data_IF_812166394131
#
_entry.id   IF_812166394131
#
_cell.length_a   1.000
_cell.length_b   1.000
_cell.length_c   1.000
_cell.angle_alpha   90.00
_cell.angle_beta   90.00
_cell.angle_gamma   90.00
#
_symmetry.space_group_name_H-M   'P 1'
#
loop_
_entity.id
_entity.type
_entity.pdbx_description
1 polymer ?
#
# COMPACT_ATOMS: atom_id res chain seq x y z
N UNK A 1 27.49 1.64 24.52
CA UNK A 1 26.61 2.35 25.63
C UNK A 1 25.54 1.81 25.32
N UNK A 2 24.72 0.34 26.41
CA UNK A 2 23.58 -0.52 26.10
C UNK A 2 22.63 0.95 26.98
N UNK A 3 21.75 1.08 26.21
CA UNK A 3 20.97 1.88 26.92
C UNK A 3 19.39 0.47 27.34
N UNK A 4 19.27 1.09 28.24
CA UNK A 4 18.39 0.19 29.08
C UNK A 4 16.78 0.53 28.40
N UNK A 5 15.88 -0.88 28.07
CA UNK A 5 14.76 -0.55 27.64
C UNK A 5 13.94 0.29 28.63
N UNK A 6 13.88 0.61 29.70
CA UNK A 6 13.07 1.63 30.37
C UNK A 6 13.62 2.99 30.21
N UNK A 7 14.85 3.35 30.13
CA UNK A 7 15.10 4.87 29.86
C UNK A 7 14.85 4.96 28.34
N UNK A 8 15.10 4.21 27.92
CA UNK A 8 14.71 4.30 26.07
C UNK A 8 13.14 4.88 26.28
N UNK A 9 11.90 3.87 27.10
CA UNK A 9 11.03 3.68 27.08
C UNK A 9 10.17 5.46 27.51
N UNK A 10 11.10 5.83 28.87
CA UNK A 10 11.10 7.22 29.53
C UNK A 10 11.12 8.22 28.60
N UNK A 11 12.27 8.27 27.79
CA UNK A 11 12.67 9.78 26.68
C UNK A 11 12.05 9.45 25.72
N UNK A 12 11.38 8.64 25.04
CA UNK A 12 10.01 8.67 24.30
C UNK A 12 8.78 9.51 24.83
N UNK A 13 8.51 8.73 25.78
CA UNK A 13 7.37 9.75 26.84
C UNK A 13 7.38 11.14 27.40
N UNK A 14 8.28 11.48 27.41
CA UNK A 14 9.30 12.92 27.99
C UNK A 14 8.61 13.58 26.35
N UNK A 15 9.42 12.81 24.97
CA UNK A 15 9.17 14.01 24.24
C UNK A 15 7.49 14.18 23.73
N UNK A 16 6.93 13.52 24.23
CA UNK A 16 5.05 13.86 23.69
C UNK A 16 4.77 14.99 24.26
N UNK A 17 5.07 15.71 25.00
CA UNK A 17 4.29 16.97 24.97
C UNK A 17 5.33 18.63 24.08
N UNK A 18 4.74 18.56 22.79
CA UNK A 18 4.24 19.69 22.59
C UNK A 18 5.53 20.21 21.77
N UNK A 19 6.69 20.28 22.22
CA UNK A 19 7.99 21.11 21.50
C UNK A 19 8.55 20.85 20.41
N UNK A 20 8.48 19.15 19.50
CA UNK A 20 9.44 18.53 18.37
C UNK A 20 8.62 18.78 17.48
N UNK A 21 7.36 19.14 17.10
CA UNK A 21 6.54 19.01 16.16
C UNK A 21 6.66 19.96 14.76
N UNK A 22 8.09 21.05 14.76
CA UNK A 22 8.14 22.47 13.80
C UNK A 22 9.15 22.13 13.45
N UNK A 23 9.78 20.89 13.36
CA UNK A 23 11.03 21.18 12.29
C UNK A 23 11.00 19.73 10.72
N UNK A 24 10.21 19.14 11.04
CA UNK A 24 9.67 18.13 9.97
C UNK A 24 9.84 18.84 8.85
N UNK A 25 9.89 19.08 7.20
CA UNK A 25 9.38 19.68 6.48
C UNK A 25 8.10 18.81 6.04
N UNK A 26 7.66 17.70 6.59
CA UNK A 26 6.36 16.69 5.57
C UNK A 26 5.31 17.33 6.81
N UNK A 27 5.76 17.70 7.64
CA UNK A 27 4.42 18.30 8.68
C UNK A 27 4.10 19.82 8.28
N UNK A 28 4.79 20.61 8.13
CA UNK A 28 4.76 22.12 7.42
C UNK A 28 3.48 22.14 5.94
N UNK A 29 3.38 20.98 5.74
CA UNK A 29 2.43 20.72 4.70
C UNK A 29 0.41 20.70 4.96
N UNK A 30 0.68 20.25 6.36
CA UNK A 30 -0.30 20.08 7.26
C UNK A 30 -1.14 21.10 8.01
N UNK A 31 0.06 22.30 8.06
CA UNK A 31 -0.04 23.25 9.32
C UNK A 31 -0.62 24.74 9.05
N UNK A 32 -1.00 24.75 7.05
CA UNK A 32 -1.71 26.02 6.68
C UNK A 32 -2.53 25.52 5.75
N UNK A 33 -3.38 24.24 6.74
CA UNK A 33 -4.89 24.48 6.03
C UNK A 33 -5.93 25.14 7.30
N UNK A 34 -5.90 26.51 6.34
CA UNK A 34 -6.92 27.67 7.64
C UNK A 34 -8.27 26.91 7.49
N UNK A 35 -8.66 26.25 8.65
CA UNK A 35 -10.19 25.47 9.07
C UNK A 35 -11.46 26.35 8.33
N UNK A 36 -11.75 26.46 7.30
CA UNK A 36 -12.26 27.21 6.24
C UNK A 36 -13.57 25.72 6.15
N UNK A 37 -14.73 26.32 6.65
CA UNK A 37 -15.49 25.37 7.23
C UNK A 37 -16.13 24.53 5.66
N UNK A 38 -15.57 23.53 5.22
CA UNK A 38 -15.23 22.95 3.83
C UNK A 38 -16.24 22.22 3.68
N UNK A 39 -16.74 22.11 2.35
CA UNK A 39 -17.66 20.49 2.24
C UNK A 39 -17.27 19.45 2.30
N UNK A 40 -17.73 18.15 2.63
CA UNK A 40 -17.13 17.28 2.86
C UNK A 40 -16.28 16.74 1.22
N UNK A 41 -15.31 16.03 1.91
CA UNK A 41 -14.64 15.34 0.44
C UNK A 41 -15.57 14.05 -0.18
N UNK A 42 -16.31 14.85 -1.44
CA UNK A 42 -17.53 13.73 -1.46
C UNK A 42 -16.56 12.87 -2.91
N UNK A 43 -16.41 11.67 -2.37
CA UNK A 43 -15.58 10.27 -2.38
C UNK A 43 -16.32 9.15 -3.52
N UNK A 44 -15.90 8.70 -4.52
CA UNK A 44 -16.55 7.45 -4.77
C UNK A 44 -15.91 6.25 -4.62
N UNK A 45 -15.78 4.97 -4.65
CA UNK A 45 -15.37 3.68 -4.39
C UNK A 45 -15.13 3.17 -5.85
N UNK A 46 -14.31 2.60 -5.87
CA UNK A 46 -13.90 2.02 -7.52
C UNK A 46 -13.46 0.48 -6.97
N UNK A 47 -14.32 -0.57 -6.88
CA UNK A 47 -14.11 -2.02 -6.35
C UNK A 47 -14.27 -1.69 -4.20
N UNK A 48 -15.49 -2.05 -4.19
CA UNK A 48 -15.67 -1.79 -2.84
C UNK A 48 -15.46 -3.54 -2.14
N UNK A 49 -14.34 -4.44 -2.80
CA UNK A 49 -14.16 -5.80 -2.30
C UNK A 49 -14.10 -5.86 -0.71
N UNK A 50 -13.37 -6.74 -0.80
CA UNK A 50 -12.65 -6.81 1.24
C UNK A 50 -12.02 -5.66 1.60
N UNK A 51 -11.36 -5.62 0.34
CA UNK A 51 -10.15 -4.22 0.93
C UNK A 51 -10.67 -2.66 0.98
N UNK A 52 -11.17 -2.57 -0.40
CA UNK A 52 -12.53 -1.28 -0.25
C UNK A 52 -13.26 -1.25 0.95
N UNK A 53 -13.93 -2.37 1.54
CA UNK A 53 -14.76 -2.03 2.83
C UNK A 53 -14.42 -1.81 3.80
N UNK A 54 -12.61 -2.50 3.97
CA UNK A 54 -11.90 -2.43 5.24
C UNK A 54 -10.86 -0.93 5.25
N UNK A 55 -10.81 0.07 4.04
CA UNK A 55 -10.28 1.59 3.84
C UNK A 55 -11.65 2.53 4.39
N UNK A 56 -13.16 1.85 3.85
CA UNK A 56 -14.62 2.01 4.31
C UNK A 56 -14.43 2.26 5.59
N UNK A 57 -14.13 1.47 6.46
CA UNK A 57 -14.29 1.43 7.53
C UNK A 57 -13.71 2.91 8.07
N UNK A 58 -12.35 3.16 7.93
CA UNK A 58 -11.82 4.20 8.02
C UNK A 58 -12.11 5.35 7.94
N UNK A 59 -12.39 5.54 6.92
CA UNK A 59 -12.90 6.90 5.84
C UNK A 59 -14.12 7.21 6.53
N UNK A 60 -15.10 6.67 7.14
CA UNK A 60 -16.21 6.64 7.71
C UNK A 60 -15.95 7.36 8.95
N UNK A 61 -14.81 7.28 9.92
CA UNK A 61 -14.59 7.90 10.72
C UNK A 61 -14.33 8.98 10.33
N UNK A 62 -13.88 9.61 9.32
CA UNK A 62 -13.57 11.02 8.98
C UNK A 62 -14.71 12.14 8.92
N UNK A 63 -15.02 13.55 9.74
CA UNK A 63 -16.04 13.82 9.64
C UNK A 63 -15.53 14.22 7.89
N UNK A 64 -14.43 14.74 7.55
CA UNK A 64 -14.20 15.47 6.60
C UNK A 64 -14.24 14.67 4.53
N UNK A 65 -14.85 13.71 5.07
CA UNK A 65 -15.39 12.67 3.82
C UNK A 65 -16.63 12.01 4.24
N UNK A 66 -17.40 12.14 2.25
CA UNK A 66 -18.36 11.80 2.20
C UNK A 66 -18.62 10.36 1.19
N UNK A 67 -18.60 9.16 1.54
CA UNK A 67 -18.92 7.92 0.77
C UNK A 67 -19.79 8.62 -0.33
N UNK A 68 -19.99 9.09 -1.38
CA UNK A 68 -21.25 9.19 -1.97
C UNK A 68 -21.53 8.31 -3.48
N UNK A 69 -20.65 7.52 -3.68
CA UNK A 69 -20.41 6.26 -4.96
C UNK A 69 -20.14 5.67 -5.22
N UNK A 70 -20.70 4.47 -5.38
CA UNK A 70 -19.82 2.89 -5.47
C UNK A 70 -19.63 2.53 -6.75
N UNK A 71 -19.01 1.64 -7.59
CA UNK A 71 -19.23 0.77 -8.55
C UNK A 71 -18.51 -0.39 -8.16
N UNK A 72 -18.62 -1.90 -8.31
CA UNK A 72 -18.12 -2.54 -8.55
C UNK A 72 -18.48 -3.62 -9.57
N UNK A 73 -18.14 -4.55 -9.77
CA UNK A 73 -18.77 -6.05 -11.23
C UNK A 73 -19.15 -6.92 -10.58
N UNK A 74 -18.75 -7.22 -9.14
CA UNK A 74 -19.18 -8.07 -8.46
C UNK A 74 -20.41 -7.73 -7.75
N UNK A 75 -21.89 -8.03 -7.85
CA UNK A 75 -23.26 -7.93 -6.90
C UNK A 75 -22.83 -7.70 -5.58
N UNK A 76 -22.69 -8.81 -5.20
CA UNK A 76 -22.15 -9.20 -3.61
C UNK A 76 -21.23 -8.18 -3.11
N UNK A 77 -20.06 -7.81 -4.08
CA UNK A 77 -19.27 -6.53 -2.89
C UNK A 77 -20.10 -5.39 -3.28
N UNK A 78 -20.97 -4.91 -4.12
CA UNK A 78 -22.01 -3.48 -3.89
C UNK A 78 -22.80 -3.85 -2.65
N UNK A 79 -23.43 -4.80 -2.47
CA UNK A 79 -24.33 -5.28 -1.42
C UNK A 79 -23.99 -5.26 -0.05
N UNK A 80 -22.50 -5.51 -0.36
CA UNK A 80 -21.83 -5.90 1.38
C UNK A 80 -21.72 -4.48 1.59
N UNK A 81 -20.94 -3.41 0.92
CA UNK A 81 -20.64 -1.95 0.90
C UNK A 81 -21.82 -1.27 0.63
N UNK A 82 -23.15 -1.16 0.38
CA UNK A 82 -24.59 -0.38 0.73
C UNK A 82 -24.61 -0.56 2.06
N UNK A 83 -24.23 -2.16 2.94
CA UNK A 83 -24.77 -1.91 4.54
C UNK A 83 -24.12 -0.74 4.79
N UNK A 84 -22.71 -0.30 5.07
CA UNK A 84 -22.06 0.47 5.05
C UNK A 84 -22.59 1.82 5.06
N UNK A 85 -22.96 1.86 3.71
CA UNK A 85 -23.39 3.63 3.18
C UNK A 85 -24.54 3.56 2.30
N UNK A 86 -25.53 3.11 3.04
CA UNK A 86 -26.81 2.76 2.20
C UNK A 86 -27.89 4.05 1.52
N UNK A 87 -27.04 5.41 1.02
CA UNK A 87 -27.19 6.41 0.46
C UNK A 87 -26.78 6.52 -0.82
N UNK A 88 -25.56 5.38 -1.02
CA UNK A 88 -24.14 6.09 -1.76
C UNK A 88 -24.55 5.56 -3.33
N UNK A 89 -24.59 6.41 -4.42
CA UNK A 89 -25.10 5.88 -5.42
C UNK A 89 -24.27 4.94 -6.25
N UNK A 90 -24.94 3.47 -6.89
CA UNK A 90 -24.53 2.71 -7.05
C UNK A 90 -24.50 2.62 -8.81
N UNK A 91 -22.89 3.07 -9.62
CA UNK A 91 -23.03 3.01 -10.72
C UNK A 91 -22.56 1.68 -11.46
N UNK A 92 -23.12 1.42 -13.20
CA UNK A 92 -22.89 0.59 -13.22
C UNK A 92 -21.36 0.54 -14.30
N UNK A 93 -21.08 1.41 -14.78
CA UNK A 93 -20.01 1.92 -15.24
C UNK A 93 -19.05 2.85 -14.35
N UNK A 94 -17.77 2.82 -13.72
CA UNK A 94 -16.86 3.31 -13.02
C UNK A 94 -16.55 4.79 -14.34
N UNK A 95 -16.85 4.90 -15.37
CA UNK A 95 -16.57 6.38 -16.18
C UNK A 95 -17.75 7.03 -16.09
N UNK A 96 -19.40 6.69 -15.47
CA UNK A 96 -20.26 7.48 -14.74
C UNK A 96 -19.94 8.23 -13.85
N UNK A 97 -19.15 7.53 -12.53
CA UNK A 97 -18.69 7.74 -11.37
C UNK A 97 -17.42 9.19 -12.20
N UNK A 98 -17.06 9.06 -13.18
CA UNK A 98 -15.54 10.61 -13.28
C UNK A 98 -16.92 11.29 -14.18
N UNK A 99 -17.81 10.96 -14.74
CA UNK A 99 -18.63 12.21 -15.49
C UNK A 99 -19.37 12.87 -14.31
N UNK A 100 -19.44 12.56 -13.51
CA UNK A 100 -20.35 12.79 -12.19
C UNK A 100 -19.41 14.42 -11.78
N UNK A 101 -19.74 16.05 -11.63
CA UNK A 101 -18.99 17.01 -11.15
C UNK A 101 -19.13 16.88 -9.89
N UNK A 102 -20.02 16.19 -9.25
CA UNK A 102 -20.54 16.53 -7.52
C UNK A 102 -19.31 15.55 -7.16
N UNK A 103 -18.43 14.85 -7.58
CA UNK A 103 -17.60 13.73 -6.96
C UNK A 103 -16.34 14.50 -7.14
N UNK A 104 -15.20 14.91 -6.15
CA UNK A 104 -14.47 15.27 -6.14
C UNK A 104 -13.01 14.40 -6.23
N UNK A 105 -13.24 13.06 -5.86
CA UNK A 105 -11.99 11.67 -5.67
C UNK A 105 -12.81 10.82 -5.68
N UNK A 106 -11.87 9.79 -6.28
CA UNK A 106 -11.80 8.17 -5.95
C UNK A 106 -11.38 7.22 -5.31
N UNK A 107 -11.58 6.56 -4.80
CA UNK A 107 -10.79 5.07 -3.96
C UNK A 107 -10.51 4.24 -4.85
N UNK A 108 -9.19 3.87 -5.43
CA UNK A 108 -9.08 2.36 -6.35
C UNK A 108 -8.80 1.46 -5.49
N UNK A 109 -9.85 0.18 -5.75
CA UNK A 109 -9.29 -0.67 -5.05
C UNK A 109 -9.89 -1.90 -5.66
N UNK A 110 -9.69 -1.73 -7.21
CA UNK A 110 -9.73 -3.11 -7.70
C UNK A 110 -9.02 -3.75 -7.92
N UNK A 111 -8.86 -4.81 -8.68
CA UNK A 111 -7.60 -5.88 -9.26
C UNK A 111 -6.29 -4.83 -9.96
N UNK A 112 -5.29 -5.36 -9.56
CA UNK A 112 -4.04 -4.74 -9.95
C UNK A 112 -4.05 -4.22 -11.48
N UNK A 113 -4.07 -5.01 -12.33
CA UNK A 113 -4.34 -4.94 -13.87
C UNK A 113 -5.27 -3.74 -14.51
N UNK A 114 -6.46 -3.24 -13.63
CA UNK A 114 -7.43 -2.39 -13.58
C UNK A 114 -6.68 -0.56 -12.93
N UNK A 115 -5.83 -0.64 -11.95
CA UNK A 115 -5.60 0.30 -11.58
C UNK A 115 -5.04 1.44 -12.38
N UNK A 116 -4.20 1.49 -13.39
CA UNK A 116 -3.83 2.44 -14.46
C UNK A 116 -4.59 2.99 -15.05
N UNK A 117 -5.68 1.88 -15.91
CA UNK A 117 -6.80 2.49 -16.86
C UNK A 117 -7.39 3.38 -15.90
N UNK A 118 -7.92 2.74 -14.77
CA UNK A 118 -9.12 3.59 -13.96
C UNK A 118 -8.48 5.20 -13.36
N UNK A 119 -7.07 4.95 -12.96
CA UNK A 119 -6.56 6.05 -12.59
C UNK A 119 -6.19 7.02 -13.29
N UNK A 120 -5.56 7.07 -14.97
CA UNK A 120 -5.47 7.52 -16.04
C UNK A 120 -6.57 8.40 -16.14
N UNK A 121 -7.91 7.72 -16.98
CA UNK A 121 -9.61 7.89 -16.80
C UNK A 121 -9.86 9.16 -15.73
N UNK A 122 -9.78 8.65 -14.69
CA UNK A 122 -9.83 9.83 -13.05
C UNK A 122 -9.10 10.80 -13.01
N UNK A 123 -7.60 10.76 -13.79
CA UNK A 123 -7.06 12.12 -14.02
C UNK A 123 -7.34 13.06 -15.08
N UNK A 124 -7.53 12.43 -16.16
CA UNK A 124 -8.11 12.87 -17.17
C UNK A 124 -9.90 13.60 -16.75
N UNK A 125 -10.63 12.97 -15.75
CA UNK A 125 -12.10 13.32 -15.20
C UNK A 125 -11.97 14.55 -14.45
N UNK A 126 -10.59 15.40 -14.19
CA UNK A 126 -10.42 15.84 -12.86
C UNK A 126 -10.45 15.51 -11.83
N UNK A 127 -10.27 14.02 -10.89
CA UNK A 127 -10.65 13.79 -10.24
C UNK A 127 -9.01 13.06 -9.10
N UNK A 128 -9.50 13.50 -7.87
CA UNK A 128 -7.92 13.15 -7.01
C UNK A 128 -8.27 11.69 -6.87
N UNK A 129 -7.16 11.37 -6.98
CA UNK A 129 -6.74 9.62 -6.52
C UNK A 129 -6.25 9.31 -5.77
N UNK A 130 -7.11 8.16 -4.95
CA UNK A 130 -6.14 7.15 -3.73
C UNK A 130 -6.40 5.81 -4.74
N UNK A 131 -5.12 5.50 -4.76
CA UNK A 131 -4.91 4.02 -5.50
C UNK A 131 -4.62 2.93 -4.37
N UNK A 132 -4.91 1.93 -4.50
CA UNK A 132 -4.23 0.74 -3.76
C UNK A 132 -2.76 0.50 -4.61
N UNK A 133 -2.08 -0.36 -3.40
CA UNK A 133 -0.51 -0.84 -3.88
C UNK A 133 -1.06 -2.27 -4.58
N UNK A 134 -0.90 -2.40 -5.69
CA UNK A 134 0.53 -1.92 -6.48
C UNK A 134 0.31 -0.86 -7.40
N UNK A 135 0.55 0.31 -7.63
CA UNK A 135 -0.31 1.03 -8.94
C UNK A 135 -0.33 1.09 -9.67
N UNK A 136 0.75 0.39 -10.90
CA UNK A 136 0.75 -0.22 -12.02
C UNK A 136 1.32 -1.71 -11.87
N UNK A 137 0.81 -2.41 -13.09
CA UNK A 137 1.11 -3.93 -13.35
C UNK A 137 2.80 -3.78 -13.95
N UNK A 138 3.05 -2.86 -14.14
CA UNK A 138 4.34 -2.75 -15.21
C UNK A 138 5.00 -1.29 -14.49
N UNK A 139 6.09 -1.21 -14.97
CA UNK A 139 6.98 0.36 -14.64
C UNK A 139 6.69 1.22 -15.46
N UNK A 140 6.27 1.06 -16.79
CA UNK A 140 5.51 2.26 -17.93
C UNK A 140 4.35 2.77 -17.24
N UNK A 141 3.47 1.79 -16.95
CA UNK A 141 2.13 2.33 -16.20
C UNK A 141 2.29 3.12 -14.62
N UNK A 142 3.28 2.59 -13.94
CA UNK A 142 3.70 3.37 -12.48
C UNK A 142 4.41 4.86 -12.78
N UNK A 143 5.61 4.92 -14.22
CA UNK A 143 5.96 6.52 -14.27
C UNK A 143 4.61 6.94 -15.05
N UNK A 144 4.01 6.41 -16.15
CA UNK A 144 2.86 7.21 -16.94
C UNK A 144 1.98 8.10 -15.72
N UNK A 145 1.59 6.91 -14.88
CA UNK A 145 0.42 7.88 -13.70
C UNK A 145 1.24 8.94 -12.72
N UNK A 146 2.22 8.79 -12.17
CA UNK A 146 3.27 9.45 -12.02
C UNK A 146 3.79 11.03 -12.65
N UNK A 147 3.95 10.71 -13.92
CA UNK A 147 3.62 11.73 -15.11
C UNK A 147 2.36 12.90 -15.10
N UNK A 148 1.53 12.14 -15.03
CA UNK A 148 -0.13 12.78 -15.20
C UNK A 148 -0.66 13.39 -13.84
N UNK A 149 -0.26 12.84 -12.95
CA UNK A 149 -0.41 13.41 -11.69
C UNK A 149 0.05 14.94 -11.50
N UNK A 150 2.28 14.52 -11.79
CA UNK A 150 2.79 15.94 -12.27
C UNK A 150 2.14 16.71 -12.97
N UNK A 151 1.37 16.15 -14.51
CA UNK A 151 0.80 17.47 -15.22
C UNK A 151 -0.59 18.28 -14.64
N UNK A 152 -1.19 17.24 -13.83
CA UNK A 152 -3.05 17.84 -13.42
C UNK A 152 -2.59 18.32 -12.48
N UNK A 153 -1.39 18.62 -11.66
CA UNK A 153 -1.63 18.80 -10.38
C UNK A 153 -2.67 18.21 -9.19
N UNK A 154 -3.13 17.60 -9.61
CA UNK A 154 -4.58 16.56 -8.67
C UNK A 154 -3.91 15.60 -8.03
N UNK A 155 -4.06 15.73 -6.42
CA UNK A 155 -3.47 14.30 -5.61
C UNK A 155 -3.77 13.49 -6.14
N UNK A 156 -2.29 12.52 -5.80
CA UNK A 156 -2.16 10.61 -6.34
C UNK A 156 -1.48 10.58 -4.88
N UNK A 157 -2.41 9.74 -3.84
CA UNK A 157 -1.95 9.01 -2.50
C UNK A 157 -1.85 7.43 -3.10
N UNK A 158 -1.18 6.81 -2.71
CA UNK A 158 -0.57 5.38 -2.79
C UNK A 158 -0.94 4.64 -1.59
N UNK A 159 -1.22 3.34 -1.57
CA UNK A 159 -1.66 2.28 -0.68
C UNK A 159 -0.82 1.96 -0.34
N UNK A 160 0.08 2.56 0.08
CA UNK A 160 1.51 2.28 0.92
C UNK A 160 1.35 2.34 2.76
N UNK A 161 0.80 1.81 3.33
CA UNK A 161 0.26 2.35 4.49
C UNK A 161 1.62 2.78 5.60
N UNK A 162 2.33 1.69 5.23
CA UNK A 162 3.97 1.79 6.33
C UNK A 162 4.28 3.31 6.24
N UNK A 163 4.18 3.87 4.80
CA UNK A 163 5.11 5.36 4.98
C UNK A 163 4.22 6.25 5.93
N UNK A 164 3.23 6.04 6.66
CA UNK A 164 2.19 6.60 7.72
C UNK A 164 1.91 5.99 8.76
N UNK A 165 2.53 4.70 9.07
CA UNK A 165 2.88 4.22 10.46
C UNK A 165 3.79 4.99 11.35
N UNK A 166 3.25 5.08 12.17
CA UNK A 166 4.55 6.19 13.28
C UNK A 166 5.63 5.14 13.99
N UNK A 167 5.35 4.13 13.87
CA UNK A 167 6.55 2.75 14.22
C UNK A 167 7.63 2.88 13.05
N UNK A 168 6.83 3.10 11.49
CA UNK A 168 7.93 2.88 10.65
C UNK A 168 8.70 4.67 10.75
N UNK A 169 8.33 5.14 10.67
CA UNK A 169 8.20 6.73 10.23
C UNK A 169 9.26 6.85 12.02
N UNK A 170 9.34 6.74 12.84
CA UNK A 170 10.37 6.79 14.02
C UNK A 170 11.18 5.93 14.27
N UNK A 171 11.38 4.88 13.30
CA UNK A 171 12.51 3.77 12.80
C UNK A 171 13.68 4.71 11.71
N UNK A 172 12.97 5.29 10.54
CA UNK A 172 13.66 5.72 9.89
C UNK A 172 13.95 7.31 10.36
N UNK A 173 13.46 7.70 11.12
CA UNK A 173 14.37 9.17 12.26
C UNK A 173 15.43 8.38 12.55
N UNK A 174 15.42 6.86 13.17
CA UNK A 174 16.34 6.66 14.02
C UNK A 174 17.54 6.07 12.98
N UNK A 175 17.07 5.01 11.90
CA UNK A 175 18.46 5.06 10.83
C UNK A 175 18.57 6.18 10.63
N UNK A 176 18.04 7.22 9.93
CA UNK A 176 18.41 8.55 9.24
C UNK A 176 19.34 9.41 10.12
N UNK A 177 19.17 9.46 11.38
CA UNK A 177 19.99 10.09 12.14
C UNK A 177 21.79 9.27 12.61
N UNK A 178 21.56 8.01 11.96
CA UNK A 178 23.24 7.72 12.47
C UNK A 178 22.80 6.60 13.55
N UNK A 179 22.13 6.78 14.34
CA UNK A 179 21.93 5.99 15.67
C UNK A 179 22.07 4.45 15.64
N UNK A 180 22.36 3.32 14.52
CA UNK A 180 22.23 2.25 13.92
C UNK A 180 24.03 2.51 13.18
N UNK A 181 24.44 2.76 12.70
CA UNK A 181 25.89 3.27 12.22
C UNK A 181 25.16 3.20 10.88
N UNK A 182 26.35 2.50 10.16
CA UNK A 182 26.44 2.47 8.82
C UNK A 182 25.05 0.91 8.02
N UNK A 183 24.13 1.05 7.65
CA UNK A 183 23.62 0.18 7.36
C UNK A 183 24.52 -0.70 6.28
N UNK A 184 24.59 -1.81 6.22
CA UNK A 184 25.27 -3.24 5.84
C UNK A 184 24.39 -4.26 5.22
N UNK A 185 23.20 -4.98 5.93
CA UNK A 185 22.42 -5.67 5.43
C UNK A 185 20.79 -5.33 5.58
N UNK A 186 20.05 -5.52 4.87
CA UNK A 186 18.17 -5.61 5.01
C UNK A 186 17.76 -6.64 5.19
N UNK A 187 17.35 -8.09 5.90
CA UNK A 187 16.54 -8.90 5.71
C UNK A 187 15.18 -8.72 6.26
N UNK A 188 14.28 -9.07 4.52
CA UNK A 188 12.62 -9.37 4.96
C UNK A 188 12.67 -10.46 4.87
N UNK A 189 11.25 -10.61 5.08
CA UNK A 189 10.18 -11.82 4.83
C UNK A 189 8.55 -11.60 5.43
N UNK A 190 7.94 -12.43 4.19
CA UNK A 190 6.65 -12.14 4.87
C UNK A 190 6.31 -13.93 4.67
N UNK A 191 6.01 -14.46 5.54
CA UNK A 191 5.19 -15.86 5.72
C UNK A 191 3.87 -16.09 6.22
N UNK A 192 3.48 -16.69 5.47
CA UNK A 192 1.78 -16.88 5.76
C UNK A 192 1.56 -18.10 5.37
N UNK A 193 0.38 -18.75 6.17
CA UNK A 193 -0.47 -20.04 5.60
C UNK A 193 -1.58 -19.58 4.85
N UNK A 194 -2.17 -19.40 3.51
CA UNK A 194 -3.22 -18.99 3.06
C UNK A 194 -3.49 -19.22 1.57
N UNK A 195 -3.90 -19.58 0.64
CA UNK A 195 -3.89 -19.83 -0.62
C UNK A 195 -4.51 -18.73 -1.22
N UNK A 196 -5.46 -17.67 -1.02
CA UNK A 196 -5.58 -16.50 -1.39
C UNK A 196 -7.32 -16.91 -2.42
N UNK A 197 -7.51 -17.94 -2.68
CA UNK A 197 -8.38 -18.24 -3.15
C UNK A 197 -9.71 -18.14 -1.95
N UNK A 198 -10.81 -17.84 -2.80
CA UNK A 198 -12.13 -16.90 -2.62
C UNK A 198 -13.12 -17.93 -3.26
N UNK A 199 -14.28 -18.48 -2.53
CA UNK A 199 -15.71 -18.63 -3.17
C UNK A 199 -16.05 -18.45 -4.52
N UNK A 200 -16.39 -19.15 -5.46
CA UNK A 200 -16.48 -18.08 -6.85
C UNK A 200 -17.86 -18.84 -7.07
N UNK A 201 -19.09 -18.09 -7.47
CA UNK A 201 -20.16 -18.51 -7.85
C UNK A 201 -20.67 -19.61 -9.19
N UNK A 202 -19.55 -19.08 -9.95
CA UNK A 202 -19.61 -19.56 -11.10
C UNK A 202 -18.10 -19.58 -11.46
N UNK A 203 -17.65 -20.60 -12.55
CA UNK A 203 -16.61 -20.69 -13.56
C UNK A 203 -16.31 -19.03 -14.56
N UNK A 204 -17.26 -18.28 -14.82
CA UNK A 204 -17.24 -17.32 -15.78
C UNK A 204 -16.61 -16.08 -14.82
N UNK A 205 -16.56 -15.75 -13.32
CA UNK A 205 -16.36 -14.97 -12.84
C UNK A 205 -14.92 -15.23 -11.77
N UNK A 206 -14.49 -16.75 -11.75
CA UNK A 206 -12.97 -17.41 -11.70
C UNK A 206 -11.85 -16.27 -11.72
N UNK A 207 -11.55 -15.91 -12.52
CA UNK A 207 -10.30 -14.65 -13.02
C UNK A 207 -10.46 -13.73 -12.20
N UNK A 208 -11.65 -13.24 -11.69
CA UNK A 208 -12.02 -11.76 -11.59
C UNK A 208 -12.36 -11.94 -10.09
N UNK A 209 -12.61 -13.05 -9.67
CA UNK A 209 -12.37 -13.08 -8.12
C UNK A 209 -11.56 -13.63 -7.50
N UNK A 210 -10.90 -14.50 -8.41
CA UNK A 210 -9.32 -14.98 -7.99
C UNK A 210 -7.86 -14.30 -8.63
N UNK A 211 -8.24 -13.32 -9.22
CA UNK A 211 -7.50 -12.28 -9.63
C UNK A 211 -5.97 -12.41 -9.52
N UNK A 212 -5.65 -12.60 -7.95
CA UNK A 212 -4.37 -12.63 -7.35
C UNK A 212 -3.77 -13.97 -7.76
N UNK A 213 -4.42 -14.99 -8.45
CA UNK A 213 -3.72 -16.46 -8.93
C UNK A 213 -3.48 -16.32 -10.17
N UNK A 214 -3.95 -15.37 -10.83
CA UNK A 214 -3.17 -15.07 -12.09
C UNK A 214 -2.29 -14.02 -12.60
N UNK A 215 -1.43 -14.56 -13.71
CA UNK A 215 -0.14 -13.95 -14.14
C UNK A 215 -0.98 -12.61 -15.34
N UNK A 216 -2.03 -12.56 -15.17
CA UNK A 216 -2.63 -11.57 -16.50
C UNK A 216 -3.08 -10.68 -15.52
N UNK A 217 -3.71 -11.00 -14.11
CA UNK A 217 -4.02 -9.44 -13.09
C UNK A 217 -3.39 -9.29 -11.92
N UNK A 218 -2.26 -9.95 -12.12
CA UNK A 218 -1.24 -10.33 -10.53
C UNK A 218 0.27 -10.49 -10.98
N UNK A 219 1.09 -10.04 -10.83
CA UNK A 219 2.48 -10.43 -10.75
C UNK A 219 2.52 -11.49 -9.14
N UNK A 220 1.70 -11.89 -8.42
CA UNK A 220 1.90 -12.64 -7.43
C UNK A 220 2.72 -12.26 -6.08
N UNK A 221 3.53 -12.97 -5.21
CA UNK A 221 3.75 -12.51 -4.24
C UNK A 221 4.86 -11.32 -4.08
N UNK A 222 5.59 -11.05 -5.65
CA UNK A 222 6.70 -9.59 -5.85
C UNK A 222 5.11 -8.28 -5.10
N UNK A 223 4.24 -8.18 -6.04
CA UNK A 223 3.31 -7.07 -6.02
C UNK A 223 2.33 -7.08 -4.95
N UNK A 224 2.19 -8.53 -4.67
CA UNK A 224 1.17 -8.34 -3.36
C UNK A 224 1.57 -8.62 -2.32
N UNK A 225 2.88 -8.76 -1.58
CA UNK A 225 4.07 -8.77 -0.69
C UNK A 225 4.98 -8.19 -0.43
N UNK A 226 6.04 -8.23 -1.43
CA UNK A 226 7.23 -7.59 -1.58
C UNK A 226 7.33 -6.30 -1.90
N UNK A 227 6.31 -5.57 -2.86
CA UNK A 227 6.05 -4.16 -2.96
C UNK A 227 6.22 -3.26 -1.60
N UNK A 228 6.28 -3.76 0.01
CA UNK A 228 5.91 -3.33 1.09
C UNK A 228 7.45 -2.89 1.70
N UNK A 229 8.00 -4.45 1.62
CA UNK A 229 9.19 -4.70 2.14
C UNK A 229 10.53 -4.15 1.35
N UNK A 230 10.07 -4.28 -0.38
CA UNK A 230 11.40 -3.00 -1.03
C UNK A 230 11.43 -1.18 -0.60
N UNK A 231 9.75 -0.97 -0.62
CA UNK A 231 9.74 -0.20 -0.11
C UNK A 231 10.29 0.68 1.48
N UNK A 232 10.59 -0.36 2.34
CA UNK A 232 10.96 0.07 3.92
C UNK A 232 12.39 -0.24 3.04
N UNK A 233 12.87 -1.42 2.87
CA UNK A 233 14.51 -0.97 2.69
C UNK A 233 14.96 -0.08 1.49
N UNK A 234 14.24 -0.13 0.88
CA UNK A 234 14.54 1.61 -0.44
C UNK A 234 14.32 2.58 0.71
N UNK A 235 13.39 3.20 1.36
CA UNK A 235 13.36 4.05 2.70
C UNK A 235 14.44 4.21 3.75
N UNK A 236 15.12 2.78 3.90
CA UNK A 236 15.90 2.90 4.97
C UNK A 236 17.36 3.60 4.59
N UNK A 237 17.49 2.66 3.18
CA UNK A 237 18.81 3.11 2.67
C UNK A 237 18.57 4.41 1.78
N UNK A 238 17.32 5.03 1.81
CA UNK A 238 17.24 6.44 0.66
C UNK A 238 18.10 5.76 -0.88
N UNK A 239 18.04 4.65 -1.51
CA UNK A 239 18.32 4.49 -2.59
C UNK A 239 17.33 3.35 -2.99
N UNK A 240 17.51 3.00 -4.22
CA UNK A 240 16.88 2.29 -5.20
C UNK A 240 18.08 0.88 -5.51
N UNK A 241 17.37 -0.53 -5.57
CA UNK A 241 18.61 -1.46 -5.93
C UNK A 241 18.64 -1.61 -7.25
N UNK A 242 19.94 -1.85 -7.71
CA UNK A 242 20.37 -1.58 -9.43
C UNK A 242 20.45 -2.82 -9.65
N UNK A 243 20.47 -3.90 -9.03
CA UNK A 243 20.17 -5.71 -9.27
C UNK A 243 19.34 -6.25 -8.51
N UNK A 244 18.94 -7.35 -8.82
CA UNK A 244 18.51 -8.61 -8.22
C UNK A 244 18.60 -9.54 -8.74
N UNK A 245 18.67 -10.58 -8.00
CA UNK A 245 18.60 -12.22 -8.64
C UNK A 245 17.60 -12.77 -7.63
N UNK A 246 16.65 -13.96 -7.92
CA UNK A 246 15.68 -14.60 -7.24
C UNK A 246 14.90 -15.34 -8.00
N UNK A 247 14.58 -16.70 -7.67
CA UNK A 247 13.87 -17.93 -7.72
C UNK A 247 12.21 -17.94 -7.13
N UNK A 248 11.23 -18.55 -7.81
CA UNK A 248 10.27 -18.76 -7.41
C UNK A 248 9.75 -20.11 -7.76
N UNK A 249 8.74 -20.53 -7.41
CA UNK A 249 8.08 -21.71 -7.69
C UNK A 249 6.57 -21.92 -7.30
N UNK A 250 5.53 -22.95 -7.50
CA UNK A 250 3.98 -23.41 -7.01
C UNK A 250 5.03 -24.75 -6.42
N UNK A 251 5.08 -24.84 -5.46
CA UNK A 251 5.31 -26.09 -4.47
C UNK A 251 4.29 -27.01 -3.74
N UNK A 252 3.62 -25.98 -3.52
CA UNK A 252 2.08 -26.29 -2.52
C UNK A 252 0.83 -26.44 -2.85
N UNK A 253 0.66 -25.63 -3.03
CA UNK A 253 -0.56 -25.11 -3.42
C UNK A 253 -1.09 -25.23 -5.25
N UNK A 254 -1.65 -26.54 -5.38
CA UNK A 254 -1.67 -27.31 -6.88
C UNK A 254 -2.96 -26.83 -7.22
N UNK A 255 -3.49 -25.77 -7.41
CA UNK A 255 -4.85 -25.48 -7.37
C UNK A 255 -4.97 -24.51 -8.80
N UNK A 256 -4.52 -24.83 -9.88
CA UNK A 256 -4.53 -24.30 -11.19
C UNK A 256 -4.09 -22.48 -11.29
N UNK A 257 -3.55 -22.09 -9.97
CA UNK A 257 -2.83 -20.95 -10.12
C UNK A 257 -1.68 -20.92 -10.73
N UNK A 258 -1.33 -19.72 -11.35
CA UNK A 258 -0.44 -19.75 -12.27
C UNK A 258 0.77 -18.57 -11.29
N UNK A 259 0.51 -17.62 -10.17
CA UNK A 259 1.52 -17.31 -9.56
C UNK A 259 2.26 -18.28 -8.61
N UNK A 260 3.62 -17.76 -8.00
CA UNK A 260 4.08 -18.86 -7.20
C UNK A 260 3.60 -18.31 -6.06
N UNK A 261 3.86 -19.60 -5.12
CA UNK A 261 3.65 -20.26 -3.74
C UNK A 261 4.55 -19.42 -3.05
N UNK A 262 5.85 -19.73 -3.60
CA UNK A 262 7.45 -18.87 -2.66
C UNK A 262 8.10 -18.32 -3.26
N UNK A 263 9.15 -17.46 -3.05
CA UNK A 263 9.78 -16.66 -4.23
C UNK A 263 11.02 -16.95 -2.71
N UNK A 264 12.17 -16.42 -3.18
CA UNK A 264 13.07 -15.92 -2.42
C UNK A 264 14.35 -15.06 -3.85
N UNK A 265 14.70 -13.79 -2.86
CA UNK A 265 15.01 -12.34 -3.43
C UNK A 265 16.00 -11.66 -3.33
N UNK A 266 17.24 -11.40 -3.55
CA UNK A 266 18.11 -10.66 -3.47
C UNK A 266 18.45 -9.53 -4.09
N UNK A 267 18.17 -8.67 -3.58
CA UNK A 267 18.18 -6.58 -4.17
C UNK A 267 19.80 -6.71 -3.55
N UNK A 268 20.80 -5.85 -4.67
CA UNK A 268 21.95 -5.27 -4.68
C UNK A 268 21.86 -3.67 -4.75
N UNK A 269 22.18 -3.01 -3.95
CA UNK A 269 22.27 -1.43 -4.09
C UNK A 269 23.95 -1.08 -4.66
N UNK A 270 23.63 0.16 -4.89
CA UNK A 270 24.73 0.89 -5.53
C UNK A 270 25.94 0.98 -4.65
N UNK A 271 25.51 1.08 -3.23
CA UNK A 271 26.49 0.65 -2.42
C UNK A 271 27.41 -0.30 -1.70
N UNK A 272 26.71 -1.96 -2.18
CA UNK A 272 27.53 -2.61 -1.91
C UNK A 272 26.12 -3.45 -1.38
N UNK A 273 24.75 -2.75 -0.30
CA UNK A 273 24.28 -2.91 0.77
C UNK A 273 23.45 -4.31 -0.04
N UNK A 274 23.00 -5.42 0.51
CA UNK A 274 21.91 -6.18 0.19
C UNK A 274 20.81 -6.47 1.01
N UNK A 275 19.53 -6.47 0.73
CA UNK A 275 18.38 -6.92 0.83
C UNK A 275 17.80 -8.27 0.17
N UNK A 276 17.09 -9.03 1.51
CA UNK A 276 16.72 -10.54 0.48
C UNK A 276 15.37 -10.28 1.08
N UNK A 277 14.48 -10.76 0.50
CA UNK A 277 13.00 -10.80 0.35
C UNK A 277 12.90 -12.24 -0.01
N UNK A 278 11.81 -13.13 1.22
CA UNK A 278 11.83 -14.10 1.59
C UNK A 278 10.22 -14.30 1.42
N UNK A 279 9.26 -15.38 0.80
CA UNK A 279 7.68 -15.57 1.14
C UNK A 279 8.09 -17.02 0.83
N UNK A 280 7.09 -17.40 1.73
CA UNK A 280 6.20 -18.35 1.94
C UNK A 280 4.68 -18.18 2.49
N UNK A 281 3.76 -18.84 1.30
CA UNK A 281 2.29 -18.77 2.07
C UNK A 281 1.37 -20.22 1.86
N UNK A 282 2.35 -21.00 2.06
CA UNK A 282 2.06 -22.08 2.61
C UNK A 282 2.37 -23.04 4.47
N UNK A 283 3.20 -21.94 4.61
CA UNK A 283 4.11 -21.70 6.36
C UNK A 283 3.74 -20.26 6.78
N UNK A 284 3.72 -20.55 7.73
CA UNK A 284 3.56 -18.79 8.91
C UNK A 284 4.28 -18.64 9.87
N UNK A 285 5.46 -19.21 9.95
CA UNK A 285 6.58 -19.84 10.90
C UNK A 285 6.73 -18.39 11.52
N UNK A 286 7.35 -17.97 10.80
CA UNK A 286 8.14 -16.58 11.09
C UNK A 286 7.29 -15.35 10.55
N UNK A 287 6.17 -15.51 10.40
CA UNK A 287 5.28 -14.58 9.94
C UNK A 287 5.78 -13.33 8.97
N UNK A 288 6.01 -12.22 9.57
CA UNK A 288 6.13 -11.01 8.74
C UNK A 288 7.21 -10.41 9.49
N UNK A 289 8.38 -9.40 9.02
CA UNK A 289 9.26 -8.84 9.54
C UNK A 289 10.68 -8.26 8.60
N UNK A 290 10.60 -6.90 8.96
CA UNK A 290 11.70 -6.34 8.36
C UNK A 290 13.27 -6.14 9.81
N UNK A 291 14.36 -6.39 8.92
CA UNK A 291 15.18 -6.73 9.95
C UNK A 291 16.51 -5.44 9.21
N UNK A 292 16.68 -3.98 9.10
CA UNK A 292 17.56 -3.35 9.20
C UNK A 292 18.38 -3.03 10.39
N UNK A 293 20.13 -3.87 9.27
CA UNK A 293 21.29 -4.29 10.52
C UNK A 293 22.15 -2.92 9.96
N UNK A 294 22.96 -1.95 10.66
CA UNK A 294 23.73 -1.20 11.15
C UNK A 294 24.80 -2.36 11.80
N UNK A 295 25.60 -1.46 11.69
CA UNK A 295 27.43 -2.07 12.50
C UNK A 295 26.74 -1.58 14.05
N UNK A 296 26.29 -0.76 14.38
CA UNK A 296 26.17 -0.50 16.10
C UNK A 296 24.40 -1.27 16.56
N UNK A 297 24.02 -1.41 15.58
CA UNK A 297 22.53 -2.15 15.76
C UNK A 297 21.71 -2.40 14.41
N UNK A 298 20.47 -3.31 14.95
CA UNK A 298 19.40 -3.71 14.48
C UNK A 298 18.05 -3.12 14.74
N UNK A 299 17.32 -2.90 13.64
CA UNK A 299 16.31 -2.14 14.11
C UNK A 299 14.95 -2.81 13.25
N UNK A 300 13.60 -3.54 13.79
CA UNK A 300 12.44 -4.60 13.57
C UNK A 300 11.51 -3.73 13.80
N UNK A 301 10.57 -2.82 12.60
CA UNK A 301 9.82 -1.87 12.47
C UNK A 301 8.48 -2.65 12.69
N UNK A 302 8.14 -3.94 12.94
CA UNK A 302 7.12 -4.63 12.79
C UNK A 302 6.32 -5.06 13.60
#
# INVERSE_FOLDING_TARGET
>A
MVIDRREFLKNIGILGTGALLVSSPWLSVFADVKETAKEKCRLAVIGPGSRGRFLMSFLLQNPHVEIVALHDIYQKSINEALKMVPNAKVYADYRQILDDKSIDAVLITTPLNCHYQIAMDAFDAGKHVFCEKTIGYDMEQCYRMYQKHRETGLIFFTGQQRLFDPRYIKAMEMIHSGMFGEINAVRTFWYRNGDWRRECPSPELEKQINWRLYKDSSKGLMTELACHQLQIGSWALQRIPEKVCGHGAITYWKDGREVYDNVHCMYVFDNGVKMTFDSVISNKFYGLEEQIMGHLGTVEPE
#
